data_IF_024741174915
#
_entry.id   IF_024741174915
#
_cell.length_a   1.000
_cell.length_b   1.000
_cell.length_c   1.000
_cell.angle_alpha   90.00
_cell.angle_beta   90.00
_cell.angle_gamma   90.00
#
_symmetry.space_group_name_H-M   'P 1'
#
loop_
_entity.id
_entity.type
_entity.pdbx_description
1 polymer ?
#
# COMPACT_ATOMS: atom_id res chain seq x y z
N UNK A 1 7.91 -7.52 2.24
CA UNK A 1 7.49 -6.07 1.86
C UNK A 1 6.38 -5.66 2.34
N UNK A 2 5.36 -4.69 2.27
CA UNK A 2 4.79 -4.17 2.39
C UNK A 2 3.85 -3.42 1.39
N UNK A 3 2.65 -3.67 0.54
CA UNK A 3 2.42 -2.85 0.09
C UNK A 3 1.11 -2.05 0.21
N UNK A 4 1.53 -0.78 -0.44
CA UNK A 4 0.01 0.18 -0.32
C UNK A 4 -0.92 -0.12 -1.37
N UNK A 5 -2.02 0.22 -1.04
CA UNK A 5 -3.67 0.01 -1.97
C UNK A 5 -2.93 0.70 -3.39
N UNK A 6 -2.25 1.45 -3.34
CA UNK A 6 -1.70 2.55 -4.92
C UNK A 6 -1.25 1.25 -5.06
N UNK A 7 -0.11 0.70 -4.79
CA UNK A 7 0.53 -0.37 -5.81
C UNK A 7 -0.27 -2.00 -6.67
N UNK A 8 -1.28 -1.67 -5.71
CA UNK A 8 -2.29 -3.30 -5.91
C UNK A 8 -2.74 -2.61 -7.33
N UNK A 9 -3.36 -1.65 -6.71
CA UNK A 9 -4.20 -0.80 -8.36
C UNK A 9 -3.59 -0.56 -9.31
N UNK A 10 -2.11 0.00 -8.95
CA UNK A 10 -1.39 0.03 -10.49
C UNK A 10 -1.20 -1.04 -11.27
N UNK A 11 -1.17 -2.09 -10.80
CA UNK A 11 -0.98 -3.47 -11.37
C UNK A 11 -2.21 -4.04 -11.57
N UNK A 12 -3.34 -4.07 -11.26
CA UNK A 12 -4.73 -4.49 -12.02
C UNK A 12 -5.30 -3.38 -12.90
N UNK A 13 -5.23 -2.20 -12.57
CA UNK A 13 -5.06 -1.21 -13.85
C UNK A 13 -4.17 -0.79 -15.03
N UNK A 14 -2.72 -1.96 -14.91
CA UNK A 14 -1.80 -2.30 -15.84
C UNK A 14 -1.04 -0.45 -16.43
N UNK A 15 -1.18 0.15 -14.99
CA UNK A 15 -0.67 1.30 -14.87
C UNK A 15 0.79 1.14 -15.35
N UNK A 16 1.66 2.43 -15.63
CA UNK A 16 3.05 2.49 -16.04
C UNK A 16 3.78 1.11 -15.11
N UNK A 17 3.81 1.45 -14.20
CA UNK A 17 4.57 0.73 -13.11
C UNK A 17 4.20 -1.01 -12.77
N UNK A 18 3.23 -1.14 -13.45
CA UNK A 18 2.30 -2.54 -13.16
C UNK A 18 3.59 -3.53 -13.42
N UNK A 19 4.18 -3.78 -14.22
CA UNK A 19 5.40 -4.60 -14.67
C UNK A 19 6.56 -4.96 -13.62
N UNK A 20 7.11 -3.49 -13.48
CA UNK A 20 8.22 -3.38 -12.12
C UNK A 20 7.19 -3.84 -10.64
N UNK A 21 5.94 -3.59 -10.46
CA UNK A 21 5.47 -3.87 -9.07
C UNK A 21 5.19 -5.37 -8.79
N UNK A 22 4.72 -6.00 -9.85
CA UNK A 22 4.25 -6.82 -10.25
C UNK A 22 5.46 -8.34 -10.10
N UNK A 23 6.84 -7.76 -10.65
CA UNK A 23 8.09 -8.55 -10.34
C UNK A 23 8.56 -8.26 -9.35
N UNK A 24 8.37 -7.11 -8.59
CA UNK A 24 9.22 -6.74 -6.85
C UNK A 24 7.85 -8.12 -6.13
N UNK A 25 7.09 -7.87 -6.16
CA UNK A 25 6.23 -8.84 -5.04
C UNK A 25 6.34 -10.12 -5.26
N UNK A 26 6.27 -10.40 -7.04
CA UNK A 26 6.75 -12.23 -7.29
C UNK A 26 8.07 -12.65 -6.64
N UNK A 27 9.08 -11.72 -6.44
CA UNK A 27 10.22 -12.05 -6.23
C UNK A 27 10.49 -11.55 -4.77
N UNK A 28 9.46 -11.20 -4.00
CA UNK A 28 9.38 -10.99 -2.52
C UNK A 28 8.90 -12.25 -1.76
N UNK A 29 9.25 -12.91 -0.87
CA UNK A 29 8.96 -13.99 -0.15
C UNK A 29 7.90 -13.41 0.99
N UNK A 30 7.82 -12.69 1.07
CA UNK A 30 6.92 -12.20 1.89
C UNK A 30 6.24 -10.73 1.55
N UNK A 31 5.15 -10.68 0.70
CA UNK A 31 4.11 -9.65 0.64
C UNK A 31 3.09 -9.75 1.59
N UNK A 32 3.05 -8.20 2.24
CA UNK A 32 1.87 -8.20 2.74
C UNK A 32 1.46 -6.93 2.69
N UNK A 33 -0.05 -6.73 3.35
CA UNK A 33 -0.96 -5.31 3.18
C UNK A 33 -2.01 -5.71 4.24
N UNK A 34 -1.93 -4.21 4.74
CA UNK A 34 -2.92 -3.76 5.93
C UNK A 34 -4.03 -4.04 5.08
N UNK A 35 -4.93 -4.58 6.08
CA UNK A 35 -6.37 -5.19 5.79
C UNK A 35 -7.42 -3.95 5.79
N UNK A 36 -6.60 -2.27 5.75
CA UNK A 36 -7.55 -1.32 5.69
C UNK A 36 -7.10 -1.40 4.32
N UNK A 37 -6.32 -1.18 3.98
CA UNK A 37 -5.25 -1.01 2.60
C UNK A 37 -5.89 -2.05 1.72
N UNK A 38 -6.33 -3.17 1.97
CA UNK A 38 -7.03 -4.30 1.36
C UNK A 38 -8.71 -3.82 1.14
N UNK A 39 -9.45 -3.03 1.59
CA UNK A 39 -10.47 -2.91 1.45
C UNK A 39 -10.50 -1.72 0.91
N UNK A 40 -9.72 -0.65 0.77
CA UNK A 40 -9.49 0.34 0.31
C UNK A 40 -9.26 -0.07 -1.41
N UNK A 41 -8.28 -0.99 -1.72
CA UNK A 41 -8.18 -1.32 -3.05
C UNK A 41 -9.42 -2.44 -3.48
N UNK A 42 -10.50 -3.06 -2.57
CA UNK A 42 -11.06 -3.53 -2.98
C UNK A 42 -12.19 -2.55 -3.44
N UNK A 43 -12.55 -1.26 -2.74
CA UNK A 43 -13.55 -0.33 -3.32
C UNK A 43 -13.20 0.07 -4.38
N UNK A 44 -11.84 0.62 -4.80
CA UNK A 44 -11.80 0.73 -6.02
C UNK A 44 -11.43 -0.01 -7.23
N UNK A 45 -11.35 -0.96 -7.19
CA UNK A 45 -11.62 -2.26 -8.39
C UNK A 45 -13.02 -2.93 -8.05
N UNK A 46 -13.67 -2.77 -7.53
CA UNK A 46 -14.94 -3.59 -7.30
C UNK A 46 -15.61 -2.75 -8.56
N UNK A 47 -15.56 -1.43 -8.46
CA UNK A 47 -16.46 -0.61 -9.51
C UNK A 47 -16.20 -0.72 -10.49
N UNK A 48 -15.17 -0.94 -10.89
CA UNK A 48 -14.98 -1.86 -12.24
C UNK A 48 -16.12 -2.84 -12.78
N UNK A 49 -16.54 -3.34 -11.93
CA UNK A 49 -17.45 -5.05 -11.99
C UNK A 49 -16.86 -5.84 -11.33
N UNK A 50 -17.42 -7.42 -11.92
CA UNK A 50 -17.18 -8.40 -11.89
C UNK A 50 -15.70 -9.07 -11.92
N UNK A 51 -15.58 -9.01 -13.29
CA UNK A 51 -14.75 -9.75 -13.52
C UNK A 51 -13.48 -8.85 -13.09
N UNK A 52 -13.43 -7.29 -12.71
CA UNK A 52 -12.12 -6.57 -11.84
C UNK A 52 -12.44 -7.39 -10.88
N UNK A 53 -13.58 -7.84 -9.40
CA UNK A 53 -13.61 -7.79 -8.66
C UNK A 53 -12.79 -9.23 -8.37
N UNK A 54 -12.48 -10.30 -9.35
CA UNK A 54 -12.51 -11.93 -9.40
C UNK A 54 -10.47 -11.49 -9.66
N UNK A 55 -10.54 -10.73 -10.43
CA UNK A 55 -9.29 -10.25 -10.52
C UNK A 55 -8.38 -9.53 -9.56
N UNK A 56 -8.88 -9.08 -8.89
CA UNK A 56 -8.47 -8.72 -7.64
C UNK A 56 -8.15 -10.09 -6.79
N UNK A 57 -9.38 -10.54 -7.05
CA UNK A 57 -9.09 -11.92 -5.92
C UNK A 57 -8.00 -13.08 -5.98
N UNK A 58 -7.92 -13.31 -7.41
CA UNK A 58 -6.95 -14.39 -8.57
C UNK A 58 -5.61 -13.29 -7.96
N UNK A 59 -5.31 -12.35 -8.00
CA UNK A 59 -4.05 -11.62 -7.79
C UNK A 59 -3.80 -11.50 -6.60
N UNK A 60 -4.24 -11.39 -5.06
CA UNK A 60 -4.29 -11.68 -4.20
C UNK A 60 -3.84 -13.03 -3.83
N UNK A 61 -4.17 -14.28 -4.52
CA UNK A 61 -3.89 -15.18 -3.99
C UNK A 61 -2.57 -15.63 -4.59
N UNK A 62 -2.46 -15.27 -6.06
CA UNK A 62 -1.49 -15.66 -6.90
C UNK A 62 -0.02 -14.79 -6.58
N UNK A 63 -0.01 -14.08 -6.10
CA UNK A 63 1.23 -13.51 -5.10
C UNK A 63 1.50 -13.57 -4.02
N UNK A 64 0.29 -14.48 -3.23
CA UNK A 64 0.28 -14.74 -1.87
C UNK A 64 0.23 -13.81 -0.91
N UNK A 65 -0.31 -12.82 -1.49
CA UNK A 65 -0.02 -11.90 0.10
C UNK A 65 -1.37 -11.90 1.13
N UNK A 66 -0.44 -11.41 2.20
CA UNK A 66 -1.27 -11.75 3.42
C UNK A 66 -1.32 -10.57 4.28
N UNK A 67 -2.97 -10.60 3.98
CA UNK A 67 -3.88 -9.57 4.65
C UNK A 67 -3.95 -9.39 5.91
N UNK A 68 -3.07 -8.29 6.66
CA UNK A 68 -2.40 -8.46 8.35
C UNK A 68 -3.68 -7.09 8.54
N UNK A 69 -4.56 -8.05 10.08
CA UNK A 69 -4.89 -6.93 11.11
C UNK A 69 -4.63 -5.82 11.09
N UNK A 70 -5.35 -4.93 11.45
CA UNK A 70 -4.59 -3.61 12.07
C UNK A 70 -4.81 -3.96 13.27
N UNK A 71 -3.90 -3.62 14.11
CA UNK A 71 -3.53 -3.97 15.58
C UNK A 71 -4.09 -2.35 16.30
N UNK A 72 -4.33 -2.41 17.67
CA UNK A 72 -3.63 -1.82 18.30
C UNK A 72 -3.10 -0.16 18.50
N UNK A 73 -1.72 -0.92 18.49
CA UNK A 73 -0.55 -0.50 18.18
C UNK A 73 -0.67 0.50 16.34
N UNK A 74 -0.66 -0.45 15.53
CA UNK A 74 -0.76 0.05 14.51
C UNK A 74 -1.67 1.49 14.26
N UNK A 75 -2.93 1.18 14.73
CA UNK A 75 -4.12 1.94 15.08
C UNK A 75 -3.33 3.55 15.40
N UNK A 76 -2.39 3.63 16.75
CA UNK A 76 -2.28 4.39 17.19
C UNK A 76 -1.26 5.23 16.59
N UNK A 77 0.35 4.61 15.76
CA UNK A 77 0.68 4.52 14.71
C UNK A 77 0.17 5.64 13.89
N UNK A 78 -0.90 4.66 13.09
CA UNK A 78 -1.66 5.54 12.17
C UNK A 78 -2.34 7.25 12.41
N UNK A 79 -2.83 6.68 13.60
CA UNK A 79 -3.25 8.41 14.30
C UNK A 79 -2.04 9.25 14.29
N UNK A 80 -1.11 8.67 14.90
CA UNK A 80 0.26 9.82 15.19
C UNK A 80 0.77 10.12 13.76
N UNK A 81 0.93 9.53 12.89
CA UNK A 81 1.28 9.63 11.37
C UNK A 81 0.49 10.91 10.58
N UNK A 82 -0.87 10.55 10.94
CA UNK A 82 -2.17 11.82 9.88
C UNK A 82 -1.82 13.15 10.61
N UNK A 83 -1.63 13.07 12.10
CA UNK A 83 -0.99 14.47 12.88
C UNK A 83 0.25 14.65 12.43
N UNK A 84 0.83 14.09 12.45
CA UNK A 84 2.73 14.19 11.57
C UNK A 84 2.91 14.68 10.51
N UNK A 85 2.12 14.27 9.20
CA UNK A 85 2.58 14.02 7.92
C UNK A 85 1.15 14.39 7.02
N UNK A 86 -0.39 14.34 7.80
CA UNK A 86 -1.51 13.97 6.76
C UNK A 86 -2.03 15.90 6.38
N UNK A 87 -3.21 15.10 5.97
CA UNK A 87 -3.69 16.11 4.53
C UNK A 87 -4.00 17.40 5.68
N UNK A 88 -3.53 19.03 5.90
CA UNK A 88 -3.94 19.92 6.78
C UNK A 88 -2.93 20.13 7.55
N UNK A 89 -1.59 19.53 8.08
CA UNK A 89 -0.98 19.56 8.72
C UNK A 89 0.34 20.61 8.24
N UNK A 90 0.28 20.93 7.35
CA UNK A 90 1.14 21.68 6.68
C UNK A 90 2.41 20.81 6.43
N UNK A 91 2.25 19.18 7.02
CA UNK A 91 3.62 18.65 6.24
C UNK A 91 3.85 18.86 4.30
N UNK A 92 4.72 18.33 3.83
CA UNK A 92 4.67 18.15 2.32
C UNK A 92 4.16 16.73 2.10
N UNK A 93 4.06 15.98 3.08
CA UNK A 93 3.76 14.17 2.32
C UNK A 93 1.81 14.51 2.20
N UNK A 94 1.19 15.21 3.22
CA UNK A 94 0.14 15.70 2.84
C UNK A 94 -0.72 13.92 3.04
N UNK A 95 -0.14 13.04 3.93
CA UNK A 95 -0.92 11.68 3.93
C UNK A 95 -2.70 11.74 4.05
N UNK A 96 -3.21 10.62 2.80
CA UNK A 96 -4.90 10.72 3.36
C UNK A 96 -5.07 9.56 4.41
N UNK A 97 -5.73 9.39 4.97
CA UNK A 97 -6.55 8.57 5.59
C UNK A 97 -6.26 6.99 5.38
N UNK A 98 -6.12 6.54 4.02
CA UNK A 98 -5.37 5.22 3.71
C UNK A 98 -3.96 5.03 4.13
N UNK A 99 -3.48 6.37 3.61
CA UNK A 99 -2.27 6.12 4.20
C UNK A 99 -1.31 5.97 5.11
N UNK A 100 -2.32 6.58 5.97
CA UNK A 100 -1.55 5.97 7.39
C UNK A 100 -1.46 4.35 7.76
N UNK A 101 -2.68 3.65 7.58
CA UNK A 101 -2.36 2.32 7.72
C UNK A 101 -1.02 1.54 7.04
N UNK A 102 -0.60 2.31 5.63
CA UNK A 102 0.40 1.40 5.07
C UNK A 102 1.61 1.63 5.74
N UNK A 103 1.54 3.25 6.37
CA UNK A 103 2.82 3.40 7.16
C UNK A 103 3.14 2.67 8.35
N UNK A 104 1.75 2.48 8.87
CA UNK A 104 1.86 2.11 10.26
C UNK A 104 2.12 0.62 10.33
N UNK A 105 1.72 -0.27 9.27
CA UNK A 105 2.11 -1.50 8.82
C UNK A 105 3.76 -1.43 8.79
N UNK A 106 4.41 -1.00 7.84
CA UNK A 106 5.45 -0.43 7.19
C UNK A 106 6.13 -0.52 8.42
N UNK A 107 5.91 0.53 9.22
CA UNK A 107 6.91 0.95 10.37
C UNK A 107 6.82 -0.01 11.48
N UNK A 108 6.10 -0.44 11.67
CA UNK A 108 5.84 -1.82 12.90
C UNK A 108 6.80 -3.15 12.25
N UNK A 109 6.82 -3.06 11.27
CA UNK A 109 7.53 -4.26 10.19
C UNK A 109 9.20 -4.60 10.29
N UNK A 110 9.38 -3.26 10.10
CA UNK A 110 10.32 -3.05 9.98
C UNK A 110 10.50 -2.66 8.22
N UNK A 111 9.85 -3.32 7.96
CA UNK A 111 10.07 -3.44 6.08
C UNK A 111 9.91 -2.58 5.13
N UNK A 112 10.25 -1.62 3.95
CA UNK A 112 9.91 -1.39 2.81
C UNK A 112 8.42 -1.39 2.38
N UNK A 113 8.03 0.18 1.95
CA UNK A 113 6.74 -0.16 1.49
C UNK A 113 6.71 0.24 -0.58
N UNK A 114 6.08 -0.80 -0.32
CA UNK A 114 5.98 -0.34 -1.93
C UNK A 114 5.05 0.37 -2.63
N UNK A 115 4.66 1.40 -2.71
CA UNK A 115 3.40 2.46 -3.23
C UNK A 115 3.54 3.49 -4.70
N UNK A 116 2.84 3.77 -5.23
CA UNK A 116 2.60 4.71 -6.72
C UNK A 116 2.38 5.84 -5.90
N UNK A 117 3.34 7.28 -6.57
CA UNK A 117 3.44 8.58 -5.93
C UNK A 117 4.08 9.31 -5.36
N UNK A 118 3.55 10.49 -4.66
CA UNK A 118 4.97 11.07 -4.04
C UNK A 118 4.53 11.00 -2.49
N UNK A 119 3.13 10.71 -2.23
CA UNK A 119 2.53 10.72 -0.65
C UNK A 119 4.02 10.10 0.33
N UNK A 120 4.43 9.05 0.33
CA UNK A 120 5.40 8.65 1.22
C UNK A 120 6.84 9.09 1.24
N UNK A 121 6.86 10.01 0.21
CA UNK A 121 8.64 9.90 0.11
C UNK A 121 8.98 11.23 0.68
N UNK A 122 8.66 12.17 1.34
CA UNK A 122 8.69 12.76 2.59
C UNK A 122 8.70 12.40 4.21
N UNK A 123 8.25 11.06 4.43
CA UNK A 123 7.63 10.67 5.42
C UNK A 123 9.09 9.92 6.35
N UNK A 124 10.22 9.88 5.77
CA UNK A 124 11.04 8.74 6.31
C UNK A 124 11.20 7.22 5.89
N UNK A 125 10.00 7.01 5.18
CA UNK A 125 9.92 5.17 5.17
C UNK A 125 10.58 4.65 4.07
N UNK A 126 11.28 3.23 4.20
CA UNK A 126 12.27 3.08 2.97
C UNK A 126 11.07 2.96 1.98
N UNK A 127 11.16 2.91 0.93
CA UNK A 127 10.67 2.73 -0.80
C UNK A 127 11.09 1.51 -0.80
N UNK A 128 10.18 0.59 -1.09
CA UNK A 128 10.37 -1.05 -2.24
C UNK A 128 10.82 -0.79 -3.32
N UNK A 129 10.60 0.42 -4.41
CA UNK A 129 10.61 0.69 -5.46
C UNK A 129 11.54 2.17 -5.98
N UNK A 130 12.32 2.47 -6.49
CA UNK A 130 12.91 3.36 -7.03
C UNK A 130 12.81 3.64 -8.55
N UNK A 131 11.91 5.09 -9.13
CA UNK A 131 11.80 4.92 -10.24
C UNK A 131 13.57 5.40 -11.39
N UNK A 132 14.14 6.03 -10.48
CA UNK A 132 15.41 6.26 -11.01
C UNK A 132 16.52 5.19 -11.12
N UNK A 133 16.24 4.22 -10.17
CA UNK A 133 17.39 3.22 -10.32
C UNK A 133 17.05 2.32 -11.27
#
# INVERSE_FOLDING_TARGET
>A
MIVDSSAIIAVLKQEPEAASFAALMANDPRVRISAANYVEAGVVIDRAGPVASRGLDQFIDDAQISIEPVSARQAEVARQAYRDFGKGSGHPAGLNFGDCFAYALAVESGEPLLYKGDDFVHTGIAAAWDSQA
#
